data_IF_007017314493
#
_entry.id   IF_007017314493
#
_cell.length_a   1.000
_cell.length_b   1.000
_cell.length_c   1.000
_cell.angle_alpha   90.00
_cell.angle_beta   90.00
_cell.angle_gamma   90.00
#
_symmetry.space_group_name_H-M   'P 1'
#
loop_
_entity.id
_entity.type
_entity.pdbx_description
1 polymer ?
#
# COMPACT_ATOMS: atom_id res chain seq x y z
N UNK A 1 13.46 -9.41 4.05
CA UNK A 1 12.89 -8.44 4.00
C UNK A 1 14.68 -7.30 3.83
N UNK A 2 13.82 -6.58 2.15
CA UNK A 2 14.55 -5.76 1.42
C UNK A 2 13.97 -4.70 1.39
N UNK A 3 14.63 -3.64 1.99
CA UNK A 3 14.24 -2.15 1.23
C UNK A 3 14.20 -1.52 0.30
N UNK A 4 12.83 -1.51 -0.15
CA UNK A 4 13.69 -0.99 -1.82
C UNK A 4 13.21 1.16 -1.89
N UNK A 5 12.12 1.19 -0.78
CA UNK A 5 12.02 2.53 -0.97
C UNK A 5 11.47 3.12 0.61
N UNK A 6 12.43 4.44 0.90
CA UNK A 6 12.03 5.22 2.10
C UNK A 6 11.79 6.36 1.69
N UNK A 7 11.14 7.21 1.53
CA UNK A 7 11.00 8.55 0.67
C UNK A 7 9.82 8.95 0.60
N UNK A 8 9.47 10.26 1.08
CA UNK A 8 8.64 11.51 0.99
C UNK A 8 7.98 11.51 -0.46
N UNK A 9 9.04 11.53 -1.83
CA UNK A 9 8.87 11.19 -3.17
C UNK A 9 9.45 10.19 -3.58
N UNK A 10 9.04 9.39 -4.43
CA UNK A 10 8.95 8.32 -5.38
C UNK A 10 8.47 7.66 -6.24
N UNK A 11 9.21 7.19 -7.59
CA UNK A 11 8.83 6.63 -8.51
C UNK A 11 9.27 4.69 -8.14
N UNK A 12 8.55 4.05 -8.26
CA UNK A 12 8.66 2.28 -8.65
C UNK A 12 8.42 2.30 -10.29
N UNK A 13 9.16 1.41 -10.65
CA UNK A 13 8.83 1.18 -11.88
C UNK A 13 9.02 -0.74 -12.64
N UNK A 14 10.02 -1.15 -11.35
CA UNK A 14 10.31 -2.66 -10.81
C UNK A 14 8.83 -3.45 -11.06
N UNK A 15 8.13 -2.67 -10.93
CA UNK A 15 6.93 -3.54 -10.85
C UNK A 15 5.30 -2.97 -11.95
N UNK A 16 6.12 -2.51 -12.78
CA UNK A 16 5.13 -1.70 -13.61
C UNK A 16 4.99 -2.63 -14.33
N UNK A 17 3.43 -3.38 -15.17
CA UNK A 17 2.84 -4.40 -15.93
C UNK A 17 3.13 -5.67 -15.53
N UNK A 18 3.50 -5.65 -14.14
CA UNK A 18 3.09 -6.91 -13.79
C UNK A 18 1.68 -7.60 -12.87
N UNK A 19 1.01 -8.04 -12.83
CA UNK A 19 -0.08 -8.32 -11.92
C UNK A 19 -0.18 -9.08 -10.57
N UNK A 20 -0.98 -8.11 -9.93
CA UNK A 20 -1.48 -8.77 -8.94
C UNK A 20 -1.88 -10.03 -8.44
N UNK A 21 -1.65 -10.64 -7.89
CA UNK A 21 -1.98 -11.95 -7.06
C UNK A 21 -3.01 -11.82 -6.04
N UNK A 22 -2.34 -11.16 -5.33
CA UNK A 22 -3.42 -10.77 -4.10
C UNK A 22 -2.70 -9.61 -3.20
N UNK A 23 -4.13 -9.17 -2.33
CA UNK A 23 -4.10 -7.39 -1.95
C UNK A 23 -4.39 -7.99 -0.53
N UNK A 24 -3.75 -7.39 0.59
CA UNK A 24 -4.18 -7.71 2.23
C UNK A 24 -3.99 -6.38 2.86
N UNK A 25 -4.52 -6.52 4.02
CA UNK A 25 -4.67 -4.79 4.28
C UNK A 25 -4.47 -5.87 6.28
N UNK A 26 -3.35 -5.41 6.49
CA UNK A 26 -3.40 -4.88 8.03
C UNK A 26 -3.85 -3.88 8.90
N UNK A 27 -4.33 -4.39 9.71
CA UNK A 27 -5.23 -3.23 10.37
C UNK A 27 -5.03 -3.27 11.92
N UNK A 28 -5.28 -2.10 12.87
CA UNK A 28 -5.37 -2.14 14.02
C UNK A 28 -6.60 -2.17 15.05
N UNK A 29 -7.36 -3.29 15.40
CA UNK A 29 -8.40 -3.33 16.30
C UNK A 29 -9.45 -2.44 16.74
N UNK A 30 -9.21 -1.11 16.55
CA UNK A 30 -9.58 0.07 17.11
C UNK A 30 -10.01 1.04 16.18
N UNK A 31 -9.71 1.01 15.34
CA UNK A 31 -9.92 2.24 14.08
C UNK A 31 -9.90 2.27 12.34
N UNK A 32 -9.93 1.37 12.05
CA UNK A 32 -10.06 0.97 10.71
C UNK A 32 -8.98 1.78 10.00
N UNK A 33 -8.11 1.32 10.54
CA UNK A 33 -6.44 2.09 10.25
C UNK A 33 -5.82 1.18 9.64
N UNK A 34 -5.19 1.06 8.14
CA UNK A 34 -4.18 0.42 7.81
C UNK A 34 -3.03 0.44 8.16
N UNK A 35 -2.22 -0.20 8.75
CA UNK A 35 -0.97 0.14 9.25
C UNK A 35 -0.12 -0.59 8.04
N UNK A 36 -0.25 -1.94 7.33
CA UNK A 36 0.51 -1.80 6.22
C UNK A 36 -0.23 -2.28 4.82
N UNK A 37 -0.41 -1.72 4.60
CA UNK A 37 -0.76 -2.61 2.61
C UNK A 37 -0.02 -3.86 2.13
N UNK A 38 0.15 -5.07 2.30
CA UNK A 38 0.41 -6.29 1.33
C UNK A 38 0.09 -6.42 0.01
N UNK A 39 1.02 -6.19 -1.05
CA UNK A 39 0.30 -6.90 -2.36
C UNK A 39 1.31 -7.87 -2.82
N UNK A 40 0.75 -9.29 -3.43
CA UNK A 40 1.83 -10.32 -3.79
C UNK A 40 1.49 -9.86 -5.68
N UNK A 41 2.78 -10.12 -5.57
CA UNK A 41 2.42 -9.36 -7.70
C UNK A 41 3.27 -10.84 -8.11
N UNK A 42 2.95 -11.29 -9.30
CA UNK A 42 3.11 -11.93 -9.87
C UNK A 42 4.51 -12.48 -10.16
N UNK A 43 5.20 -13.46 -10.00
CA UNK A 43 6.35 -14.12 -10.57
C UNK A 43 7.68 -13.06 -9.15
N UNK A 44 6.47 -12.26 -8.57
CA UNK A 44 8.16 -11.72 -7.50
C UNK A 44 8.02 -11.39 -6.20
N UNK A 45 6.78 -11.94 -5.82
CA UNK A 45 6.53 -12.33 -4.18
C UNK A 45 5.50 -11.59 -3.55
N UNK A 46 5.91 -11.07 -1.90
CA UNK A 46 4.99 -9.86 -1.28
C UNK A 46 6.12 -8.94 -1.58
N UNK A 47 4.93 -7.53 -1.27
CA UNK A 47 5.29 -6.26 -0.92
C UNK A 47 4.88 -5.88 0.04
N UNK A 48 5.52 -5.02 0.79
CA UNK A 48 4.39 -4.09 1.95
C UNK A 48 4.60 -2.46 1.59
N UNK A 49 3.59 -2.01 2.19
CA UNK A 49 3.50 -0.83 1.63
C UNK A 49 3.02 -0.27 2.90
N UNK A 50 3.54 0.58 3.72
CA UNK A 50 3.27 2.07 5.29
C UNK A 50 4.13 3.26 4.97
N UNK A 51 2.90 4.08 5.51
CA UNK A 51 3.72 5.48 5.85
C UNK A 51 3.94 5.64 7.34
N UNK A 52 5.00 6.00 7.72
CA UNK A 52 5.60 5.71 9.03
C UNK A 52 6.32 7.55 8.86
N UNK A 53 6.16 8.32 10.11
CA UNK A 53 6.28 9.87 10.23
C UNK A 53 6.57 10.12 9.01
N UNK A 54 5.03 10.59 8.01
CA UNK A 54 5.30 11.05 6.50
C UNK A 54 5.96 10.79 5.87
N UNK A 55 6.56 9.55 5.71
CA UNK A 55 7.68 8.55 4.86
C UNK A 55 7.13 7.68 4.25
N UNK A 56 6.69 7.32 3.09
CA UNK A 56 6.32 6.10 2.11
C UNK A 56 7.45 4.79 2.41
N UNK A 57 7.14 3.86 2.76
CA UNK A 57 7.95 2.47 2.90
C UNK A 57 7.45 1.52 1.77
N UNK A 58 8.73 1.07 0.63
CA UNK A 58 7.90 -0.25 -0.16
C UNK A 58 9.48 -1.28 0.29
N UNK A 59 8.86 -2.38 0.59
CA UNK A 59 9.55 -3.70 0.96
C UNK A 59 9.31 -4.78 0.39
N UNK A 60 10.25 -5.40 -0.21
CA UNK A 60 10.39 -6.63 -0.88
C UNK A 60 10.37 -7.90 0.74
N UNK A 61 9.37 -8.70 0.97
CA UNK A 61 9.29 -9.67 2.00
C UNK A 61 8.80 -10.82 1.03
N UNK A 62 9.56 -12.13 1.98
CA UNK A 62 9.23 -13.52 1.57
C UNK A 62 8.35 -13.89 2.07
N UNK A 63 7.11 -13.58 3.43
CA UNK A 63 5.77 -13.87 3.35
C UNK A 63 5.77 -13.01 4.22
N UNK A 64 4.11 -12.64 4.77
CA UNK A 64 3.76 -12.04 5.83
C UNK A 64 3.53 -12.76 7.09
N UNK A 65 4.27 -11.83 8.11
CA UNK A 65 3.98 -12.79 9.43
C UNK A 65 3.03 -11.78 10.11
N UNK A 66 2.40 -12.80 10.88
CA UNK A 66 0.98 -12.35 11.01
C UNK A 66 0.98 -11.98 12.77
N UNK A 67 0.63 -10.80 13.03
CA UNK A 67 0.58 -11.00 15.02
C UNK A 67 -0.96 -11.13 14.89
N UNK A 68 -1.28 -11.74 16.19
CA UNK A 68 -2.57 -12.06 16.48
C UNK A 68 -3.39 -10.95 17.12
N UNK A 69 -2.27 -9.46 17.06
CA UNK A 69 -2.94 -8.17 17.92
C UNK A 69 -3.43 -7.05 16.48
N UNK A 70 -3.17 -7.86 15.28
CA UNK A 70 -3.73 -7.31 14.02
C UNK A 70 -4.87 -7.21 13.63
N UNK A 71 -5.51 -7.06 12.80
CA UNK A 71 -6.65 -7.64 11.57
C UNK A 71 -5.97 -7.94 10.41
N UNK A 72 -6.07 -9.24 9.69
CA UNK A 72 -5.69 -9.47 7.81
C UNK A 72 -6.27 -9.70 7.27
N UNK A 73 -6.93 -9.08 6.46
CA UNK A 73 -8.27 -8.73 5.68
C UNK A 73 -7.63 -9.29 4.05
N UNK A 74 -7.92 -10.22 3.71
CA UNK A 74 -7.62 -10.19 2.11
C UNK A 74 -8.70 -8.95 1.44
N UNK A 75 -7.98 -8.14 0.45
CA UNK A 75 -9.49 -7.09 0.04
C UNK A 75 -9.20 -7.68 -1.79
N UNK A 76 -8.80 -8.54 -1.96
CA UNK A 76 -8.54 -8.81 -3.60
C UNK A 76 -9.56 -9.01 -4.23
N UNK A 77 -10.60 -9.69 -3.68
CA UNK A 77 -12.33 -9.69 -4.35
C UNK A 77 -12.90 -9.05 -4.74
N UNK A 78 -13.21 -7.68 -3.24
CA UNK A 78 -13.39 -6.50 -2.92
C UNK A 78 -13.15 -5.79 -4.08
N UNK A 79 -11.66 -5.17 -4.24
CA UNK A 79 -10.56 -4.16 -5.07
C UNK A 79 -10.42 -4.99 -6.49
N UNK A 80 -12.06 -5.83 -6.97
CA UNK A 80 -11.25 -6.71 -8.11
C UNK A 80 -10.14 -6.66 -8.86
N UNK A 81 -9.01 -6.25 -7.82
CA UNK A 81 -7.43 -6.49 -8.50
C UNK A 81 -6.90 -7.67 -8.85
N UNK A 82 -7.42 -9.12 -8.27
CA UNK A 82 -6.83 -10.43 -9.06
C UNK A 82 -6.67 -10.31 -10.61
N UNK A 83 -5.25 -10.39 -10.69
CA UNK A 83 -4.99 -10.34 -12.39
C UNK A 83 -4.57 -9.11 -12.93
N UNK A 84 -5.16 -8.38 -12.30
CA UNK A 84 -5.26 -6.64 -13.02
C UNK A 84 -3.90 -6.54 -12.85
N UNK A 85 -3.04 -5.53 -13.91
CA UNK A 85 -2.07 -5.32 -14.05
C UNK A 85 -1.68 -3.41 -13.34
N UNK A 86 -0.32 -3.57 -12.78
CA UNK A 86 0.16 -2.72 -11.95
C UNK A 86 0.52 -1.41 -13.20
N UNK A 87 -0.58 -0.27 -12.92
CA UNK A 87 0.18 0.73 -13.60
C UNK A 87 1.31 1.72 -13.33
N UNK A 88 1.41 1.50 -12.58
CA UNK A 88 2.60 2.72 -11.52
C UNK A 88 2.04 2.54 -10.32
N UNK A 89 3.07 2.79 -9.24
CA UNK A 89 3.53 3.08 -7.97
C UNK A 89 4.44 4.20 -7.71
N UNK A 90 3.79 4.90 -7.09
CA UNK A 90 4.62 6.09 -6.84
C UNK A 90 3.96 7.07 -5.51
N UNK A 91 4.95 7.75 -4.66
CA UNK A 91 4.99 8.48 -3.72
C UNK A 91 5.17 10.07 -4.57
N UNK A 92 4.05 10.84 -3.29
CA UNK A 92 4.25 12.17 -3.53
C UNK A 92 3.85 12.74 -2.71
N UNK A 93 4.94 13.80 -1.69
CA UNK A 93 4.30 14.68 -0.38
C UNK A 93 3.73 15.79 -0.85
N UNK A 94 2.51 15.42 0.33
CA UNK A 94 1.61 16.49 0.70
C UNK A 94 0.86 16.97 2.14
N UNK A 95 1.71 18.30 2.52
CA UNK A 95 1.72 18.53 3.64
C UNK A 95 2.83 18.51 4.70
N UNK A 96 2.46 17.94 5.62
CA UNK A 96 3.38 17.54 6.33
C UNK A 96 3.37 15.65 6.83
N UNK A 97 3.28 14.97 5.34
CA UNK A 97 2.92 13.28 5.36
C UNK A 97 3.17 13.50 3.85
N UNK A 98 3.28 12.04 2.92
CA UNK A 98 3.01 11.64 1.91
C UNK A 98 1.29 11.09 1.46
N UNK A 99 1.56 10.86 0.38
CA UNK A 99 0.32 10.12 -0.55
C UNK A 99 1.31 8.87 -1.51
N UNK A 100 0.94 7.72 -0.58
CA UNK A 100 1.47 6.59 -1.60
C UNK A 100 0.45 6.14 -2.11
N UNK A 101 0.79 6.11 -4.00
CA UNK A 101 -0.71 5.32 -4.48
C UNK A 101 0.10 4.38 -5.53
N UNK A 102 -0.72 3.28 -5.50
CA UNK A 102 -0.76 2.64 -6.57
C UNK A 102 -1.64 1.76 -7.91
N UNK A 103 -1.41 2.69 -9.12
CA UNK A 103 -2.43 3.26 -10.06
C UNK A 103 -2.21 1.45 -10.59
N UNK A 104 -3.38 0.98 -10.98
CA UNK A 104 -4.19 -0.15 -11.71
C UNK A 104 -4.68 0.30 -12.94
N UNK A 105 -4.63 -0.99 -13.77
CA UNK A 105 -5.31 -0.74 -15.56
C UNK A 105 -6.47 -0.30 -15.45
N UNK A 106 -7.25 -1.07 -14.51
CA UNK A 106 -8.81 -1.14 -13.94
C UNK A 106 -9.41 0.30 -13.60
N UNK A 107 -8.57 1.32 -13.89
CA UNK A 107 -9.31 2.95 -13.23
C UNK A 107 -9.41 2.77 -11.57
N UNK A 108 -8.58 1.52 -10.46
CA UNK A 108 -8.51 1.68 -9.72
C UNK A 108 -7.63 2.07 -9.17
N UNK A 109 -7.35 3.03 -8.35
CA UNK A 109 -5.82 3.07 -6.88
C UNK A 109 -6.66 3.12 -5.65
N UNK A 110 -5.59 2.14 -5.61
CA UNK A 110 -5.04 2.08 -4.20
C UNK A 110 -3.84 3.13 -3.67
N UNK A 111 -4.72 4.00 -2.32
CA UNK A 111 -3.94 4.86 -2.03
C UNK A 111 -3.73 4.59 -0.22
N UNK A 112 -2.60 4.81 -0.16
CA UNK A 112 -2.60 5.05 1.53
C UNK A 112 -2.20 6.64 1.88
N UNK A 113 -2.27 7.06 2.79
CA UNK A 113 -2.26 8.49 3.29
C UNK A 113 -2.49 8.71 4.42
N UNK A 114 -1.92 9.73 5.53
CA UNK A 114 -1.98 9.91 7.23
C UNK A 114 -3.13 10.47 6.81
N UNK A 115 -4.28 10.37 8.19
CA UNK A 115 -5.76 10.96 8.32
C UNK A 115 -5.65 12.39 8.86
N UNK A 116 -4.36 12.61 9.30
CA UNK A 116 -4.05 13.74 10.13
C UNK A 116 -2.55 14.04 9.63
N UNK A 117 -2.61 15.07 8.72
CA UNK A 117 -1.49 15.46 8.47
C UNK A 117 -0.87 16.18 9.05
N UNK A 118 -1.17 16.70 10.31
CA UNK A 118 -0.49 17.71 11.53
C UNK A 118 0.58 16.76 12.85
N UNK A 119 -0.05 15.30 12.41
CA UNK A 119 0.05 14.45 13.57
C UNK A 119 1.20 13.28 12.71
N UNK A 120 2.30 13.41 13.25
CA UNK A 120 3.25 12.08 12.93
C UNK A 120 3.27 10.87 13.28
N UNK A 121 2.06 10.82 14.26
CA UNK A 121 1.78 9.51 15.01
C UNK A 121 0.18 8.87 14.37
N UNK A 122 0.27 10.15 13.36
CA UNK A 122 -1.37 9.82 12.61
C UNK A 122 -1.46 8.26 12.08
N UNK A 123 -2.85 8.05 12.64
CA UNK A 123 -3.72 6.90 11.69
C UNK A 123 -3.35 6.86 10.00
N UNK A 124 -3.11 5.56 9.43
CA UNK A 124 -3.32 5.55 8.29
C UNK A 124 -4.08 5.22 7.91
N UNK A 125 -4.65 5.81 6.02
CA UNK A 125 -5.86 4.95 5.48
C UNK A 125 -5.85 4.57 4.20
N UNK A 126 -6.44 3.79 4.24
CA UNK A 126 -6.55 2.89 2.28
C UNK A 126 -8.03 3.71 2.08
N UNK A 127 -7.26 4.41 1.15
CA UNK A 127 -8.51 4.97 0.28
C UNK A 127 -8.58 4.23 -0.70
N UNK A 128 -9.62 3.82 -1.35
CA UNK A 128 -10.16 3.39 -2.84
C UNK A 128 -10.67 4.80 -4.03
N UNK A 129 -9.41 5.29 -5.21
CA UNK A 129 -10.34 5.83 -5.82
C UNK A 129 -10.63 4.98 -7.06
N UNK A 130 -12.22 5.18 -7.21
CA UNK A 130 -12.56 4.84 -8.83
C UNK A 130 -12.14 6.01 -9.69
N UNK A 131 -11.56 6.51 -10.86
CA UNK A 131 -11.65 7.61 -11.26
C UNK A 131 -12.41 7.40 -12.56
N UNK A 132 -13.06 6.57 -12.83
CA UNK A 132 -14.01 6.57 -13.97
C UNK A 132 -13.90 7.10 -15.39
#
# INVERSE_FOLDING_TARGET
>A
MERMYQNDEFVCVELNGLRIERVITCMSDERDNVIVLYLKVEALGWFDFFIDAGIAVMEKIKEIEEDDSYIYLDKSQELEAIGVRIKGIYCQSVESSCRLAIALENNTNLILQSKDMSDYESDVELLLLDLG
#
